data_IF_466696736085
#
_entry.id   IF_466696736085
#
_cell.length_a   1.000
_cell.length_b   1.000
_cell.length_c   1.000
_cell.angle_alpha   90.00
_cell.angle_beta   90.00
_cell.angle_gamma   90.00
#
_symmetry.space_group_name_H-M   'P 1'
#
loop_
_entity.id
_entity.type
_entity.pdbx_description
1 polymer ?
#
# COMPACT_ATOMS: atom_id res chain seq x y z
N UNK A 1 2.38 50.87 8.64
CA UNK A 1 3.42 50.35 9.97
C UNK A 1 2.48 50.03 11.00
N UNK A 2 2.27 48.60 11.15
CA UNK A 2 1.94 48.21 12.00
C UNK A 2 2.64 46.75 12.23
N UNK A 3 3.79 47.21 13.00
CA UNK A 3 4.17 45.42 13.02
C UNK A 3 3.65 44.94 14.47
N UNK A 4 3.37 43.87 14.38
CA UNK A 4 2.26 42.59 15.06
C UNK A 4 3.62 41.97 15.63
N UNK A 5 4.40 42.21 16.62
CA UNK A 5 5.56 41.34 17.27
C UNK A 5 4.57 40.16 17.83
N UNK A 6 4.04 38.53 17.28
CA UNK A 6 3.67 37.37 17.90
C UNK A 6 4.91 36.95 18.76
N UNK A 7 4.78 37.13 19.97
CA UNK A 7 5.31 36.34 21.38
C UNK A 7 4.95 34.95 20.74
N UNK A 8 5.89 34.28 20.73
CA UNK A 8 5.50 32.85 21.48
C UNK A 8 5.65 32.66 22.39
N UNK A 9 4.52 32.43 22.99
CA UNK A 9 4.31 31.69 24.58
C UNK A 9 4.71 30.03 24.50
N UNK A 10 6.03 30.18 24.47
CA UNK A 10 6.37 28.85 25.02
C UNK A 10 5.61 28.63 26.83
N UNK A 11 4.94 27.49 26.28
CA UNK A 11 4.21 26.59 27.46
C UNK A 11 5.63 25.97 28.28
N UNK A 12 6.48 26.28 29.19
CA UNK A 12 7.13 26.07 29.52
C UNK A 12 6.57 25.08 31.28
N UNK A 13 6.13 24.03 31.10
CA UNK A 13 5.27 23.58 32.05
C UNK A 13 5.89 22.40 32.68
N UNK A 14 6.33 21.89 33.23
CA UNK A 14 6.92 20.99 34.54
C UNK A 14 7.06 19.37 33.61
N UNK A 15 8.11 19.21 33.28
CA UNK A 15 9.21 18.10 33.36
C UNK A 15 10.61 18.41 33.22
N UNK A 16 10.67 17.23 34.77
CA UNK A 16 12.35 18.14 35.18
C UNK A 16 13.24 17.88 34.05
N UNK A 17 14.15 18.97 33.72
CA UNK A 17 15.46 18.99 33.11
C UNK A 17 16.00 17.32 33.40
N UNK A 18 15.36 16.49 32.52
CA UNK A 18 16.65 15.79 32.00
C UNK A 18 17.49 16.36 31.04
N UNK A 19 19.00 16.41 31.43
CA UNK A 19 19.85 16.85 30.70
C UNK A 19 19.72 15.71 29.63
N UNK A 20 20.06 16.48 28.07
CA UNK A 20 19.79 16.59 26.49
C UNK A 20 20.08 15.13 26.73
N UNK A 21 19.75 13.76 26.42
CA UNK A 21 20.97 12.34 26.14
C UNK A 21 21.56 12.97 24.78
N UNK A 22 22.76 13.11 24.79
CA UNK A 22 23.27 13.26 23.73
C UNK A 22 22.81 12.42 23.00
N UNK A 23 22.33 12.95 21.58
CA UNK A 23 21.94 11.07 20.58
C UNK A 23 23.38 11.05 20.17
N UNK A 24 23.55 9.60 20.64
CA UNK A 24 25.16 9.08 19.65
C UNK A 24 25.08 8.65 18.60
N UNK A 25 25.85 9.50 17.74
CA UNK A 25 26.17 9.56 16.53
C UNK A 25 27.08 8.63 16.22
N UNK A 26 26.71 7.66 15.27
CA UNK A 26 27.17 6.55 15.20
C UNK A 26 27.93 6.88 13.75
N UNK A 27 28.95 6.81 13.28
CA UNK A 27 29.90 7.70 11.80
C UNK A 27 29.60 5.94 10.83
N UNK A 28 29.03 6.59 9.77
CA UNK A 28 28.65 5.52 8.74
C UNK A 28 29.86 5.11 8.41
N UNK A 29 29.93 3.61 8.07
CA UNK A 29 31.24 2.77 7.47
C UNK A 29 31.92 3.03 6.38
N UNK A 30 32.84 2.79 6.46
CA UNK A 30 33.41 3.45 5.14
C UNK A 30 33.51 2.21 3.91
N UNK A 31 33.05 0.99 4.22
CA UNK A 31 32.22 -0.22 3.15
C UNK A 31 31.27 0.82 2.20
N UNK A 32 30.32 1.37 3.39
CA UNK A 32 28.61 1.74 3.00
C UNK A 32 29.27 3.06 2.25
N UNK A 33 29.84 4.08 2.65
CA UNK A 33 30.36 5.46 1.80
C UNK A 33 30.65 4.54 0.69
N UNK A 34 31.49 4.16 0.51
CA UNK A 34 31.97 3.47 -0.70
C UNK A 34 31.04 2.52 -1.52
N UNK A 35 30.29 2.40 -1.29
CA UNK A 35 28.99 1.38 -2.18
C UNK A 35 27.81 2.23 -2.37
N UNK A 36 28.22 3.43 -1.58
CA UNK A 36 26.48 4.42 -1.43
C UNK A 36 26.28 4.55 -3.54
N UNK A 37 25.37 4.65 -3.86
CA UNK A 37 24.46 5.20 -5.21
C UNK A 37 24.55 6.51 -4.88
N UNK A 38 24.35 7.26 -3.56
CA UNK A 38 24.12 8.89 -3.96
C UNK A 38 24.66 9.10 -2.00
N UNK A 39 26.16 9.81 -2.47
CA UNK A 39 27.09 10.12 -1.45
C UNK A 39 26.25 11.86 -1.09
N UNK A 40 27.00 12.45 0.15
CA UNK A 40 26.57 13.55 0.98
C UNK A 40 26.53 14.75 -0.34
N UNK A 41 27.43 14.55 -1.48
CA UNK A 41 27.83 15.94 -2.35
C UNK A 41 26.69 15.66 -3.18
N UNK A 42 26.57 14.49 -3.95
CA UNK A 42 25.19 13.81 -5.10
C UNK A 42 23.66 14.42 -4.06
N UNK A 43 23.56 13.83 -3.02
CA UNK A 43 22.98 14.82 -2.14
C UNK A 43 22.10 16.33 -1.89
N UNK A 44 23.48 16.63 -1.20
CA UNK A 44 23.33 18.11 -1.41
C UNK A 44 22.86 18.59 -3.17
N UNK A 45 23.45 18.23 -3.99
CA UNK A 45 23.59 18.84 -5.41
C UNK A 45 21.68 18.27 -5.61
N UNK A 46 21.58 17.31 -5.64
CA UNK A 46 20.10 17.05 -6.01
C UNK A 46 19.00 17.87 -5.70
N UNK A 47 18.78 18.10 -4.12
CA UNK A 47 18.20 18.95 -3.26
C UNK A 47 18.11 20.13 -3.92
N UNK A 48 19.41 21.11 -4.25
CA UNK A 48 19.43 22.23 -4.39
C UNK A 48 18.50 22.38 -6.12
N UNK A 49 19.00 21.39 -6.69
CA UNK A 49 18.27 21.23 -8.09
C UNK A 49 17.00 21.28 -7.92
N UNK A 50 16.11 20.30 -6.69
CA UNK A 50 15.05 20.13 -6.69
C UNK A 50 14.22 21.53 -6.04
N UNK A 51 14.76 22.52 -5.80
CA UNK A 51 14.31 23.68 -4.61
C UNK A 51 14.40 24.58 -6.06
N UNK A 52 15.66 24.79 -7.22
CA UNK A 52 16.24 25.78 -7.94
C UNK A 52 14.82 25.47 -9.17
N UNK A 53 14.58 24.36 -9.73
CA UNK A 53 13.84 23.89 -10.70
C UNK A 53 13.06 22.40 -10.61
N UNK A 54 12.31 22.49 -9.31
CA UNK A 54 11.23 21.38 -9.24
C UNK A 54 10.55 20.63 -10.60
N UNK A 55 10.02 21.11 -11.24
CA UNK A 55 10.03 20.94 -12.92
C UNK A 55 10.75 20.14 -13.81
N UNK A 56 11.87 21.26 -13.57
CA UNK A 56 12.97 20.08 -14.31
C UNK A 56 13.40 18.77 -13.58
N UNK A 57 13.67 18.71 -12.34
CA UNK A 57 13.92 17.62 -11.77
C UNK A 57 13.15 16.41 -11.57
N UNK A 58 11.89 16.38 -11.25
CA UNK A 58 10.66 15.50 -11.44
C UNK A 58 10.51 15.38 -13.03
N UNK A 59 10.54 16.18 -14.07
CA UNK A 59 10.58 15.55 -15.28
C UNK A 59 11.51 14.29 -15.77
N UNK A 60 12.90 14.63 -15.11
CA UNK A 60 13.86 14.14 -14.92
C UNK A 60 13.85 12.49 -14.61
N UNK A 61 12.94 12.30 -13.29
CA UNK A 61 12.80 11.36 -12.40
C UNK A 61 11.76 10.49 -12.83
N UNK A 62 10.91 11.56 -13.57
CA UNK A 62 9.63 10.54 -14.01
C UNK A 62 10.23 9.47 -14.97
N UNK A 63 10.91 9.87 -15.78
CA UNK A 63 12.20 8.85 -16.64
C UNK A 63 12.01 7.50 -16.20
N UNK A 64 12.27 7.44 -14.67
CA UNK A 64 12.81 5.90 -13.89
C UNK A 64 11.38 4.79 -14.20
N UNK A 65 10.13 5.69 -14.71
CA UNK A 65 9.01 4.41 -14.70
C UNK A 65 8.48 4.60 -15.70
N UNK A 66 7.33 4.16 -16.30
CA UNK A 66 6.92 3.23 -17.78
C UNK A 66 5.80 4.03 -17.53
N UNK A 67 5.53 4.88 -18.84
CA UNK A 67 4.33 5.53 -18.75
C UNK A 67 3.87 5.32 -19.91
N UNK A 68 2.39 5.06 -19.76
CA UNK A 68 1.77 4.68 -20.90
C UNK A 68 1.02 5.92 -22.38
N UNK A 69 1.03 6.79 -21.31
CA UNK A 69 1.36 8.40 -21.68
C UNK A 69 1.66 9.29 -20.94
N UNK A 70 3.20 9.46 -21.69
CA UNK A 70 4.37 10.46 -20.58
C UNK A 70 3.44 11.97 -20.73
N UNK A 71 3.90 12.48 -18.98
CA UNK A 71 3.24 14.01 -19.11
C UNK A 71 3.78 14.68 -19.83
N UNK A 72 3.08 16.02 -20.09
CA UNK A 72 3.67 17.19 -19.94
C UNK A 72 3.61 18.29 -19.06
N UNK A 73 2.61 17.81 -18.16
CA UNK A 73 2.39 18.94 -17.00
C UNK A 73 3.09 18.10 -15.83
N UNK A 74 4.19 18.89 -15.37
CA UNK A 74 5.27 18.22 -14.49
C UNK A 74 4.40 18.21 -13.20
N UNK A 75 4.01 19.43 -12.94
CA UNK A 75 4.34 19.97 -11.24
C UNK A 75 2.58 21.41 -11.67
N UNK A 76 1.52 21.36 -11.01
CA UNK A 76 0.54 22.12 -11.15
C UNK A 76 0.04 22.04 -9.44
N UNK A 77 0.46 23.25 -9.01
CA UNK A 77 0.61 23.17 -7.33
C UNK A 77 0.75 24.68 -7.53
N UNK A 78 -0.91 25.04 -6.33
CA UNK A 78 -1.04 26.15 -5.37
C UNK A 78 -1.47 26.05 -4.28
N UNK A 79 -0.28 27.00 -3.08
CA UNK A 79 -0.73 27.16 -1.70
C UNK A 79 -1.60 27.94 -1.18
N UNK A 80 -2.45 28.37 -2.21
CA UNK A 80 -3.40 30.15 -2.24
C UNK A 80 -4.51 29.62 -1.07
N UNK A 81 -4.32 30.29 -0.19
CA UNK A 81 -6.19 30.34 0.32
C UNK A 81 -6.91 30.98 -0.08
N UNK A 82 -8.09 30.42 -0.60
CA UNK A 82 -8.56 29.76 -0.12
C UNK A 82 -8.66 28.19 -0.89
N UNK A 83 -7.93 28.35 -2.25
CA UNK A 83 -8.11 27.35 -3.20
C UNK A 83 -6.50 27.10 -2.97
N UNK A 84 -6.80 25.74 -2.37
CA UNK A 84 -5.18 24.63 -3.01
C UNK A 84 -5.86 24.33 -3.58
N UNK A 85 -4.49 23.48 -4.39
CA UNK A 85 -4.87 22.57 -5.47
C UNK A 85 -2.85 22.34 -5.55
N UNK A 86 -2.93 20.74 -5.52
CA UNK A 86 -1.77 19.99 -5.34
C UNK A 86 -2.00 19.33 -6.64
N UNK A 87 -1.44 19.10 -7.63
CA UNK A 87 -1.52 18.11 -9.06
C UNK A 87 0.00 18.23 -9.29
N UNK A 88 -0.01 16.18 -9.47
CA UNK A 88 1.48 16.44 -10.21
C UNK A 88 1.20 15.22 -11.43
N UNK A 89 2.21 15.44 -12.43
CA UNK A 89 1.71 14.59 -13.60
C UNK A 89 0.47 14.58 -14.22
N UNK A 90 -0.34 15.12 -14.15
CA UNK A 90 -1.73 15.26 -14.40
C UNK A 90 -2.09 14.77 -15.53
N UNK A 91 -1.81 15.53 -16.68
CA UNK A 91 -2.02 14.74 -18.10
C UNK A 91 -1.31 13.63 -18.37
N UNK A 92 -0.56 12.59 -17.30
CA UNK A 92 0.75 11.22 -17.60
C UNK A 92 -0.36 10.52 -16.96
N UNK A 93 -0.54 9.16 -18.00
CA UNK A 93 -1.18 7.55 -17.47
C UNK A 93 -0.53 6.97 -17.32
N UNK A 94 -0.37 6.05 -16.37
CA UNK A 94 0.78 4.82 -15.58
C UNK A 94 -0.57 4.17 -15.11
N UNK A 95 0.41 2.70 -15.30
CA UNK A 95 -0.31 1.46 -14.18
C UNK A 95 0.31 1.23 -13.30
N UNK A 96 0.27 1.18 -11.67
CA UNK A 96 1.58 1.00 -10.56
C UNK A 96 2.12 -0.51 -11.17
N UNK A 97 0.51 -1.71 -11.22
CA UNK A 97 0.52 -3.11 -11.05
C UNK A 97 1.71 -3.29 -12.35
N UNK A 98 2.01 -2.65 -13.33
CA UNK A 98 2.55 -2.89 -14.66
C UNK A 98 3.87 -2.45 -14.11
N UNK A 99 4.16 -1.16 -13.41
CA UNK A 99 5.27 -0.79 -13.13
C UNK A 99 5.89 -1.62 -11.90
N UNK A 100 5.32 -2.29 -11.55
CA UNK A 100 5.79 -3.05 -10.29
C UNK A 100 6.03 -4.25 -10.25
N UNK A 101 5.62 -5.07 -11.64
CA UNK A 101 5.67 -6.70 -12.04
C UNK A 101 5.96 -6.40 -13.90
N UNK A 102 5.08 -6.05 -14.64
CA UNK A 102 4.60 -6.67 -15.89
C UNK A 102 6.34 -6.17 -16.84
N UNK A 103 6.56 -4.67 -16.29
CA UNK A 103 7.60 -4.26 -16.76
C UNK A 103 9.25 -5.51 -16.45
N UNK A 104 8.99 -6.11 -15.34
CA UNK A 104 10.24 -6.57 -14.93
C UNK A 104 10.38 -8.34 -15.75
N UNK A 105 9.29 -8.89 -16.14
CA UNK A 105 9.13 -10.11 -16.39
C UNK A 105 9.83 -10.65 -17.21
N UNK A 106 10.00 -9.75 -18.85
CA UNK A 106 11.40 -10.14 -19.83
C UNK A 106 12.43 -10.47 -18.89
N UNK A 107 13.55 -9.21 -18.13
CA UNK A 107 14.47 -9.49 -18.23
C UNK A 107 14.37 -9.96 -16.86
N UNK A 108 13.50 -10.23 -15.70
CA UNK A 108 13.71 -10.84 -14.45
C UNK A 108 12.83 -11.35 -13.97
N UNK A 109 11.86 -12.27 -14.93
CA UNK A 109 10.74 -13.23 -14.47
C UNK A 109 11.07 -14.40 -13.41
N UNK A 110 11.85 -15.09 -13.71
CA UNK A 110 12.82 -15.97 -12.54
C UNK A 110 13.07 -15.24 -11.25
N UNK A 111 13.51 -13.67 -10.78
CA UNK A 111 13.85 -13.55 -9.94
C UNK A 111 12.62 -13.29 -9.14
N UNK A 112 13.34 -13.59 -7.75
CA UNK A 112 12.71 -13.10 -6.30
C UNK A 112 12.24 -11.68 -6.15
N UNK A 113 10.66 -11.47 -5.95
CA UNK A 113 10.76 -10.39 -6.46
C UNK A 113 10.05 -10.22 -4.78
N UNK A 114 9.31 -10.87 -4.51
CA UNK A 114 8.67 -11.20 -2.67
C UNK A 114 9.51 -11.88 -1.83
N UNK A 115 10.24 -11.75 -0.61
CA UNK A 115 11.00 -13.01 0.47
C UNK A 115 9.99 -12.81 1.48
N UNK A 116 9.15 -13.69 1.86
CA UNK A 116 8.05 -13.59 2.87
C UNK A 116 8.36 -14.71 3.99
N UNK A 117 8.14 -14.41 5.29
CA UNK A 117 8.63 -14.63 6.79
C UNK A 117 7.58 -14.98 7.65
N UNK A 118 6.89 -16.06 7.83
CA UNK A 118 6.15 -16.41 8.61
C UNK A 118 6.18 -16.05 10.37
N UNK A 119 5.16 -15.83 11.13
CA UNK A 119 5.27 -15.56 12.58
C UNK A 119 5.91 -16.85 12.84
N UNK A 120 6.16 -18.04 12.59
CA UNK A 120 7.20 -19.06 12.67
C UNK A 120 8.17 -18.95 11.46
N UNK A 121 9.52 -19.15 11.68
CA UNK A 121 10.63 -19.08 11.35
C UNK A 121 10.66 -19.83 10.13
N UNK A 122 10.07 -21.47 10.33
CA UNK A 122 9.98 -22.30 9.12
C UNK A 122 9.44 -22.17 7.96
N UNK A 123 8.06 -21.30 8.35
CA UNK A 123 7.39 -21.03 7.24
C UNK A 123 7.74 -20.12 6.40
N UNK A 124 8.43 -20.13 5.23
CA UNK A 124 9.15 -18.88 4.62
C UNK A 124 8.72 -18.93 3.11
N UNK A 125 8.20 -18.19 2.19
CA UNK A 125 8.31 -18.29 0.91
C UNK A 125 9.04 -17.06 -0.61
N UNK A 126 9.50 -17.60 -1.04
CA UNK A 126 10.42 -16.68 -2.35
C UNK A 126 9.52 -16.86 -3.21
N UNK A 127 8.96 -15.77 -4.13
CA UNK A 127 7.75 -15.67 -4.96
C UNK A 127 8.66 -14.65 -6.00
N UNK A 128 8.67 -15.34 -6.77
CA UNK A 128 9.25 -14.69 -8.14
C UNK A 128 8.37 -13.57 -8.50
N UNK A 129 8.82 -12.72 -10.13
CA UNK A 129 7.51 -11.82 -11.07
C UNK A 129 6.74 -12.75 -11.61
N UNK A 130 7.21 -13.49 -12.06
CA UNK A 130 6.57 -14.63 -12.64
C UNK A 130 5.08 -15.00 -12.09
N UNK A 131 5.51 -15.41 -10.52
CA UNK A 131 4.74 -16.17 -9.40
C UNK A 131 3.74 -15.06 -9.35
N UNK A 132 4.20 -13.74 -8.76
CA UNK A 132 3.69 -12.26 -8.66
C UNK A 132 2.89 -12.21 -9.50
N UNK A 133 3.06 -11.97 -11.17
CA UNK A 133 2.04 -11.59 -11.95
C UNK A 133 1.08 -12.22 -12.15
N UNK A 134 1.00 -14.03 -11.85
CA UNK A 134 0.28 -14.72 -11.73
C UNK A 134 -0.49 -14.64 -10.67
N UNK A 135 -0.39 -14.76 -9.69
CA UNK A 135 -1.18 -14.53 -8.58
C UNK A 135 -2.53 -13.08 -8.63
N UNK A 136 -1.49 -12.20 -9.17
CA UNK A 136 -2.15 -11.07 -8.88
C UNK A 136 -3.15 -10.66 -10.63
N UNK A 137 -2.62 -11.16 -11.57
CA UNK A 137 -3.99 -11.58 -12.51
C UNK A 137 -4.89 -12.40 -12.09
N UNK A 138 -4.79 -13.41 -11.51
CA UNK A 138 -5.88 -13.96 -11.03
C UNK A 138 -6.85 -13.33 -9.53
N UNK A 139 -6.03 -12.87 -9.29
CA UNK A 139 -6.94 -11.64 -8.05
C UNK A 139 -7.97 -10.69 -8.74
N UNK A 140 -7.03 -10.00 -9.40
CA UNK A 140 -7.36 -9.01 -10.34
C UNK A 140 -8.98 -9.29 -11.14
N UNK A 141 -8.96 -10.85 -11.56
CA UNK A 141 -10.21 -11.52 -12.30
C UNK A 141 -11.07 -11.36 -10.80
N UNK A 142 -10.68 -12.03 -10.33
CA UNK A 142 -11.64 -12.01 -8.92
C UNK A 142 -12.33 -11.03 -8.74
N UNK A 143 -11.40 -10.31 -8.32
CA UNK A 143 -12.14 -8.48 -8.15
C UNK A 143 -13.53 -8.40 -9.34
N UNK A 144 -13.09 -8.38 -10.58
CA UNK A 144 -13.75 -7.78 -11.65
C UNK A 144 -14.98 -8.69 -11.99
N UNK A 145 -15.03 -9.98 -11.27
CA UNK A 145 -15.80 -10.70 -11.52
C UNK A 145 -16.95 -10.98 -10.27
N UNK A 146 -16.78 -10.15 -9.28
CA UNK A 146 -17.54 -9.72 -8.11
C UNK A 146 -17.96 -8.07 -8.46
N UNK A 147 -17.65 -7.28 -10.02
CA UNK A 147 -18.22 -5.92 -9.63
C UNK A 147 -17.44 -4.84 -9.41
N UNK A 148 -16.06 -5.53 -8.67
CA UNK A 148 -14.97 -3.93 -8.77
C UNK A 148 -14.56 -3.95 -9.91
N UNK A 149 -14.99 -2.21 -10.11
CA UNK A 149 -14.31 -1.61 -10.95
C UNK A 149 -13.20 -0.40 -10.85
N UNK A 150 -12.93 0.18 -11.72
CA UNK A 150 -12.30 1.29 -11.85
C UNK A 150 -12.88 2.42 -11.11
N UNK A 151 -11.71 2.67 -9.86
CA UNK A 151 -12.22 3.93 -9.09
C UNK A 151 -12.94 3.00 -7.94
N UNK A 152 -13.57 2.05 -7.56
CA UNK A 152 -14.66 1.27 -6.26
C UNK A 152 -13.34 1.32 -5.17
N UNK A 153 -13.51 1.72 -4.37
CA UNK A 153 -12.79 1.19 -3.23
C UNK A 153 -12.51 -0.14 -2.89
N UNK A 154 -11.44 -0.98 -2.32
CA UNK A 154 -11.79 -2.60 -1.41
C UNK A 154 -10.89 -1.75 -0.60
N UNK A 155 -11.53 -2.97 0.80
CA UNK A 155 -10.87 -2.65 2.09
C UNK A 155 -10.07 -3.58 2.55
N UNK A 156 -9.01 -3.83 2.59
CA UNK A 156 -7.93 -5.20 2.91
C UNK A 156 -7.50 -5.06 4.34
N UNK A 157 -7.82 -6.10 4.69
CA UNK A 157 -7.82 -6.31 6.49
C UNK A 157 -7.09 -7.42 6.96
N UNK A 158 -6.06 -7.79 6.21
CA UNK A 158 -5.32 -9.04 6.18
C UNK A 158 -3.62 -8.81 7.40
N UNK A 159 -3.45 -9.64 7.58
CA UNK A 159 -1.93 -9.71 8.28
C UNK A 159 -0.95 -9.58 7.04
N UNK A 160 -0.03 -9.31 7.61
CA UNK A 160 1.41 -9.57 7.00
C UNK A 160 1.78 -10.96 6.06
N UNK A 161 0.90 -11.05 5.32
CA UNK A 161 1.22 -12.72 4.04
C UNK A 161 0.99 -11.63 2.52
N UNK A 162 1.80 -12.88 1.44
CA UNK A 162 1.72 -12.70 0.68
C UNK A 162 0.28 -12.02 -0.20
N UNK A 163 -0.92 -12.45 0.17
CA UNK A 163 -2.18 -12.67 -0.53
C UNK A 163 -2.21 -10.52 -0.20
N UNK A 164 -1.96 -10.36 0.96
CA UNK A 164 -1.76 -8.75 1.21
C UNK A 164 -1.34 -7.75 -0.27
N UNK A 165 0.25 -8.54 -0.51
CA UNK A 165 0.66 -7.53 -1.62
C UNK A 165 0.28 -7.85 -2.71
N UNK A 166 -0.49 -9.28 -2.99
CA UNK A 166 -1.39 -9.49 -4.28
C UNK A 166 -3.07 -8.92 -4.71
N UNK A 167 -3.37 -8.38 -3.35
CA UNK A 167 -4.63 -7.72 -2.99
C UNK A 167 -4.34 -6.20 -3.65
N UNK A 168 -3.74 -5.72 -3.18
CA UNK A 168 -2.50 -4.14 -3.70
C UNK A 168 -2.65 -4.40 -4.63
N UNK A 169 -1.84 -4.97 -5.34
CA UNK A 169 -1.46 -4.83 -6.97
C UNK A 169 -2.53 -5.46 -7.90
N UNK A 170 -3.40 -6.49 -7.56
CA UNK A 170 -4.40 -6.28 -8.52
C UNK A 170 -5.48 -5.32 -8.07
N UNK A 171 -5.83 -4.44 -6.98
CA UNK A 171 -6.88 -3.38 -7.05
C UNK A 171 -6.03 -2.17 -8.43
N UNK A 172 -4.66 -2.06 -7.79
CA UNK A 172 -4.04 -1.05 -8.78
C UNK A 172 -3.86 -1.76 -10.21
N UNK A 173 -4.02 -2.65 -10.64
CA UNK A 173 -3.90 -3.21 -11.80
C UNK A 173 -5.33 -3.01 -12.93
N UNK A 174 -6.28 -3.30 -12.01
CA UNK A 174 -7.83 -3.12 -12.52
C UNK A 174 -7.87 -1.37 -12.48
N UNK A 175 -7.49 -0.83 -11.86
CA UNK A 175 -7.75 0.66 -11.74
C UNK A 175 -8.46 0.90 -10.08
N UNK A 176 -9.06 0.15 -9.18
CA UNK A 176 -9.44 0.36 -8.56
C UNK A 176 -8.51 0.73 -7.41
N UNK A 177 -9.13 1.60 -6.12
CA UNK A 177 -8.61 1.94 -5.29
C UNK A 177 -8.41 0.92 -3.80
N UNK A 178 -7.39 0.70 -3.56
CA UNK A 178 -7.04 0.03 -1.82
C UNK A 178 -7.04 0.78 -0.46
N UNK A 179 -7.87 0.36 0.52
CA UNK A 179 -7.64 0.64 1.48
C UNK A 179 -7.26 -0.19 2.85
N UNK A 180 -6.25 -0.31 3.28
CA UNK A 180 -5.21 -1.13 3.93
C UNK A 180 -5.49 -0.62 5.44
N UNK A 181 -5.99 -1.86 6.09
CA UNK A 181 -6.59 -1.34 7.65
C UNK A 181 -5.30 -2.78 8.24
N UNK A 182 -4.83 -2.19 8.88
CA UNK A 182 -3.76 -2.93 10.00
C UNK A 182 -4.81 -3.86 10.89
N UNK A 183 -4.50 -5.17 11.00
CA UNK A 183 -5.40 -6.32 11.10
C UNK A 183 -5.04 -6.17 12.86
N UNK A 184 -4.86 -5.39 13.44
CA UNK A 184 -4.77 -5.60 14.67
C UNK A 184 -5.80 -4.58 15.24
N UNK A 185 -6.76 -3.58 14.04
CA UNK A 185 -6.97 -2.74 14.70
C UNK A 185 -8.80 -3.23 15.18
N UNK A 186 -9.38 -2.77 15.62
CA UNK A 186 -10.98 -2.94 16.46
C UNK A 186 -12.02 -3.01 15.57
N UNK A 187 -13.29 -3.46 15.31
CA UNK A 187 -14.00 -3.55 14.38
C UNK A 187 -14.34 -2.17 14.11
N UNK A 188 -14.73 -1.23 15.30
CA UNK A 188 -15.17 0.31 15.00
C UNK A 188 -14.33 0.66 13.93
N UNK A 189 -12.88 0.62 14.31
CA UNK A 189 -11.99 1.38 13.29
C UNK A 189 -11.93 0.81 12.29
N UNK A 190 -12.46 -0.92 11.79
CA UNK A 190 -12.08 -1.46 10.65
C UNK A 190 -13.98 -0.48 9.86
N UNK A 191 -15.11 -0.66 10.39
CA UNK A 191 -16.15 0.05 10.32
C UNK A 191 -16.31 1.46 9.94
N UNK A 192 -15.16 2.13 10.46
CA UNK A 192 -15.39 3.58 10.09
C UNK A 192 -14.61 3.69 8.87
N UNK A 193 -13.42 2.80 8.76
CA UNK A 193 -12.70 2.92 7.30
C UNK A 193 -13.30 2.27 6.32
N UNK A 194 -14.32 1.79 5.95
CA UNK A 194 -15.02 0.75 5.10
C UNK A 194 -16.13 2.15 4.58
N UNK A 195 -16.84 2.20 5.72
CA UNK A 195 -17.71 3.75 5.48
C UNK A 195 -17.16 4.66 4.74
N UNK A 196 -16.17 5.37 5.29
CA UNK A 196 -15.85 6.58 5.30
C UNK A 196 -15.05 6.06 3.63
N UNK A 197 -14.41 5.09 3.28
CA UNK A 197 -14.04 4.56 2.26
C UNK A 197 -15.34 3.95 1.04
N UNK A 198 -16.23 4.26 1.44
CA UNK A 198 -17.74 3.53 0.62
C UNK A 198 -16.97 2.03 0.07
N UNK A 199 -16.55 1.34 0.75
CA UNK A 199 -15.84 0.21 0.32
C UNK A 199 -16.91 -0.72 -0.53
N UNK A 200 -16.56 -1.28 -1.74
CA UNK A 200 -17.62 -2.43 -2.35
C UNK A 200 -17.15 -3.93 -1.87
N UNK A 201 -15.83 -3.82 -1.38
CA UNK A 201 -15.76 -5.43 -0.71
C UNK A 201 -14.71 -5.08 0.27
N UNK A 202 -14.51 -5.99 0.89
CA UNK A 202 -13.83 -6.19 2.09
C UNK A 202 -12.81 -7.58 1.78
N UNK A 203 -11.70 -7.57 1.92
CA UNK A 203 -10.67 -8.29 1.65
C UNK A 203 -10.25 -8.99 3.36
N UNK A 204 -10.15 -10.09 3.70
CA UNK A 204 -9.76 -10.25 5.17
C UNK A 204 -9.11 -11.75 5.11
N UNK A 205 -9.21 -11.94 6.22
CA UNK A 205 -8.77 -13.72 6.41
C UNK A 205 -9.23 -14.47 7.61
N UNK A 206 -9.08 -15.83 7.62
CA UNK A 206 -10.07 -16.71 8.77
C UNK A 206 -9.46 -15.88 10.07
N UNK A 207 -8.02 -16.21 10.68
CA UNK A 207 -7.26 -15.70 11.16
C UNK A 207 -5.98 -15.11 11.21
N UNK A 208 -5.51 -14.64 11.74
CA UNK A 208 -3.79 -13.80 11.77
C UNK A 208 -2.95 -14.47 12.99
N UNK A 209 -2.05 -14.29 12.35
CA UNK A 209 -1.04 -14.90 13.57
C UNK A 209 -0.07 -13.62 14.09
N UNK A 210 0.15 -13.59 14.67
CA UNK A 210 1.01 -12.68 15.70
C UNK A 210 1.56 -13.24 16.94
N UNK A 211 2.97 -13.07 17.00
CA UNK A 211 3.37 -13.37 18.25
C UNK A 211 2.95 -15.00 19.23
N UNK A 212 2.62 -15.85 17.73
CA UNK A 212 2.44 -17.03 18.48
C UNK A 212 0.58 -16.91 18.72
N UNK A 213 0.12 -15.69 18.79
CA UNK A 213 -1.80 -15.56 19.48
C UNK A 213 -2.17 -14.86 17.78
N UNK A 214 -3.08 -16.21 17.98
CA UNK A 214 -4.20 -15.77 16.82
C UNK A 214 -5.14 -14.65 17.07
N UNK A 215 -4.96 -13.99 16.07
CA UNK A 215 -6.13 -12.32 15.60
C UNK A 215 -7.38 -13.09 14.87
N UNK A 216 -8.81 -12.98 15.62
CA UNK A 216 -9.50 -13.53 14.81
C UNK A 216 -10.28 -12.44 13.69
N UNK A 217 -9.59 -12.03 12.65
CA UNK A 217 -9.90 -11.31 11.16
C UNK A 217 -11.03 -11.29 11.04
N UNK A 218 -11.75 -12.51 10.57
CA UNK A 218 -12.97 -12.81 10.34
C UNK A 218 -14.07 -12.25 11.03
N UNK A 219 -14.22 -12.89 12.10
CA UNK A 219 -15.04 -12.53 13.48
C UNK A 219 -14.87 -10.86 13.76
N UNK A 220 -14.01 -10.73 13.49
CA UNK A 220 -13.61 -8.52 13.71
C UNK A 220 -14.11 -8.06 12.31
N UNK A 221 -13.88 -8.28 11.36
CA UNK A 221 -14.83 -7.98 9.34
C UNK A 221 -16.01 -8.07 9.83
N UNK A 222 -17.04 -9.64 10.82
CA UNK A 222 -18.46 -9.75 10.55
C UNK A 222 -18.59 -8.25 11.34
N UNK A 223 -18.22 -8.38 12.69
CA UNK A 223 -18.62 -7.20 13.82
C UNK A 223 -18.47 -6.13 13.10
N UNK A 224 -17.63 -5.96 12.58
CA UNK A 224 -17.99 -4.26 11.70
C UNK A 224 -18.47 -4.03 10.77
N UNK A 225 -19.52 -4.89 10.05
CA UNK A 225 -20.21 -4.84 8.95
C UNK A 225 -21.56 -4.70 9.23
N UNK A 226 -21.81 -4.98 11.12
CA UNK A 226 -22.98 -4.90 11.38
C UNK A 226 -23.44 -3.56 11.78
N UNK A 227 -22.10 -2.67 11.49
CA UNK A 227 -22.11 -1.54 11.16
C UNK A 227 -22.10 0.18 9.69
N UNK A 228 -21.82 -1.51 9.04
CA UNK A 228 -21.87 -0.58 7.53
C UNK A 228 -23.30 -0.80 6.86
N UNK A 229 -22.86 -0.41 5.52
CA UNK A 229 -24.46 -0.02 4.36
C UNK A 229 -25.14 -1.29 3.89
N UNK A 230 -23.95 -2.29 4.78
CA UNK A 230 -24.55 -4.28 3.68
C UNK A 230 -24.36 -4.38 2.83
N UNK A 231 -23.74 -3.71 2.11
CA UNK A 231 -23.72 -4.10 0.25
C UNK A 231 -22.24 -4.59 0.03
N UNK A 232 -21.32 -4.49 1.31
CA UNK A 232 -20.04 -5.14 1.19
C UNK A 232 -19.70 -6.77 0.89
N UNK A 233 -19.48 -7.21 -0.59
CA UNK A 233 -19.11 -8.97 -0.54
C UNK A 233 -17.46 -8.84 0.68
N UNK A 234 -17.58 -9.96 1.33
CA UNK A 234 -16.69 -10.12 1.54
C UNK A 234 -15.49 -11.17 0.90
N UNK A 235 -14.45 -11.30 0.86
CA UNK A 235 -13.13 -12.03 0.15
C UNK A 235 -12.48 -12.94 1.41
N UNK A 236 -12.91 -13.86 1.53
CA UNK A 236 -11.74 -14.84 2.78
C UNK A 236 -10.46 -15.80 2.46
N UNK A 237 -9.34 -15.10 2.64
CA UNK A 237 -8.29 -15.81 2.93
C UNK A 237 -7.69 -16.74 3.44
N UNK A 238 -7.62 -18.51 3.41
CA UNK A 238 -7.20 -19.51 4.62
C UNK A 238 -5.76 -18.80 4.73
N UNK A 239 -5.89 -18.69 6.17
CA UNK A 239 -4.49 -18.15 6.60
C UNK A 239 -4.01 -19.59 8.00
N UNK A 240 -5.13 -19.80 8.92
CA UNK A 240 -4.84 -20.99 9.98
C UNK A 240 -5.50 -22.16 9.62
N UNK A 241 -6.62 -22.16 8.65
CA UNK A 241 -7.76 -23.22 8.63
C UNK A 241 -8.58 -23.28 9.66
N UNK A 242 -8.79 -21.94 10.48
CA UNK A 242 -9.69 -22.12 11.26
C UNK A 242 -10.92 -21.57 11.20
N UNK A 243 -11.79 -22.51 11.89
CA UNK A 243 -13.40 -22.69 11.61
C UNK A 243 -14.00 -21.08 11.41
N UNK A 244 -14.82 -20.41 10.61
CA UNK A 244 -15.27 -19.09 10.59
C UNK A 244 -16.52 -19.08 10.12
N UNK A 245 -17.72 -18.38 10.88
CA UNK A 245 -18.43 -18.14 9.96
C UNK A 245 -18.77 -17.48 8.55
N UNK A 246 -19.51 -18.30 7.32
CA UNK A 246 -19.73 -17.57 6.21
C UNK A 246 -21.41 -17.10 5.95
N UNK A 247 -21.07 -16.38 5.57
CA UNK A 247 -22.56 -15.93 5.42
C UNK A 247 -22.86 -16.44 3.82
N UNK A 248 -23.71 -16.92 3.21
CA UNK A 248 -23.70 -16.96 1.63
C UNK A 248 -24.84 -15.76 1.30
N UNK A 249 -24.04 -15.56 0.10
CA UNK A 249 -24.32 -14.30 -0.71
C UNK A 249 -23.57 -13.46 -0.45
N UNK A 250 -22.43 -12.99 0.47
CA UNK A 250 -21.62 -12.20 1.35
C UNK A 250 -20.15 -12.28 1.25
N UNK A 251 -19.92 -14.16 1.89
CA UNK A 251 -18.81 -14.53 2.27
C UNK A 251 -17.98 -15.26 1.05
N UNK A 252 -16.58 -14.99 0.53
CA UNK A 252 -16.29 -15.78 -0.22
C UNK A 252 -14.79 -16.73 -0.13
N UNK A 253 -15.08 -18.03 -0.23
CA UNK A 253 -13.34 -18.14 0.22
C UNK A 253 -12.43 -17.53 -1.23
N UNK A 254 -11.36 -17.22 -0.78
CA UNK A 254 -10.52 -16.78 -1.73
C UNK A 254 -9.79 -17.58 -2.65
N UNK A 255 -9.06 -19.11 -2.04
CA UNK A 255 -8.34 -20.13 -2.57
C UNK A 255 -9.70 -20.87 -3.66
N UNK A 256 -11.03 -20.91 -3.49
CA UNK A 256 -12.05 -21.36 -4.68
C UNK A 256 -12.00 -20.55 -5.91
N UNK A 257 -11.93 -18.83 -5.81
CA UNK A 257 -12.57 -18.25 -6.53
C UNK A 257 -10.58 -18.74 -7.50
N UNK A 258 -9.92 -18.52 -6.95
CA UNK A 258 -8.31 -18.61 -7.57
C UNK A 258 -9.12 -19.87 -8.71
N UNK A 259 -8.86 -21.26 -8.37
CA UNK A 259 -9.01 -21.95 -8.73
C UNK A 259 -9.53 -21.94 -10.15
N UNK A 260 -10.96 -20.94 -9.94
CA UNK A 260 -11.85 -21.27 -11.29
C UNK A 260 -11.41 -19.77 -12.32
N UNK A 261 -10.43 -18.83 -12.01
CA UNK A 261 -10.55 -18.07 -12.11
C UNK A 261 -8.96 -18.33 -13.72
N UNK A 262 -9.55 -17.70 -14.87
CA UNK A 262 -8.34 -17.90 -16.24
C UNK A 262 -7.49 -17.32 -15.81
N UNK A 263 -6.09 -18.16 -16.19
CA UNK A 263 -4.91 -17.81 -15.74
C UNK A 263 -4.53 -16.95 -17.09
N UNK A 264 -3.11 -15.92 -16.78
CA UNK A 264 -2.88 -14.77 -17.70
C UNK A 264 -2.70 -15.42 -18.86
N UNK A 265 -2.54 -16.45 -19.85
CA UNK A 265 -2.36 -17.06 -20.68
C UNK A 265 -3.97 -17.09 -21.64
N UNK A 266 -4.89 -16.89 -20.67
CA UNK A 266 -6.23 -17.40 -21.48
C UNK A 266 -6.91 -15.94 -21.37
N UNK A 267 -6.27 -14.69 -21.29
CA UNK A 267 -7.29 -13.22 -21.67
C UNK A 267 -6.41 -12.75 -22.65
#
# INVERSE_FOLDING_TARGET
AIERNAKRHIITGMYGRNAPMSEKVYPVPASWKKSALIDDAAYKKMYADSIKDPAKFWARHAKRIDWFKAPKKIKNTSYAYPKVSIKWYEDGILNVSYNCIDRHLKKRGDQVAIIWEGDDPYYDKKITYKELHEQVCRFANVLKKNGVKKGDCVTIYLPMIPEAAYAMLACTRIGAVHSIVFGGFSPDSLASRINDANSKMVITSDEGLRGGRKVPLKVNTDEALKRCAGNEKVLVVRRTGGQVAMTPGRDMWYHCLLYTSPSPRDS
#
